data_IF_740008899161
#
_entry.id   IF_740008899161
#
_cell.length_a   1.000
_cell.length_b   1.000
_cell.length_c   1.000
_cell.angle_alpha   90.00
_cell.angle_beta   90.00
_cell.angle_gamma   90.00
#
_symmetry.space_group_name_H-M   'P 1'
#
loop_
_entity.id
_entity.type
_entity.pdbx_description
1 polymer ?
#
# COMPACT_ATOMS: atom_id res chain seq x y z
N UNK A 1 -44.98 -22.79 19.85
CA UNK A 1 -43.29 -22.07 18.81
C UNK A 1 -43.23 -21.92 18.01
N UNK A 2 -43.72 -21.63 17.00
CA UNK A 2 -43.23 -21.86 15.27
C UNK A 2 -41.85 -21.15 15.51
N UNK A 3 -41.13 -21.79 14.77
CA UNK A 3 -39.67 -21.17 14.97
C UNK A 3 -39.92 -20.50 13.18
N UNK A 4 -40.00 -19.10 12.87
CA UNK A 4 -40.02 -18.85 11.56
C UNK A 4 -38.67 -19.20 10.70
N UNK A 5 -38.40 -20.24 9.98
CA UNK A 5 -37.41 -20.20 9.00
C UNK A 5 -37.30 -18.95 8.36
N UNK A 6 -36.00 -18.66 8.72
CA UNK A 6 -35.39 -17.30 7.67
C UNK A 6 -35.35 -17.61 6.80
N UNK A 7 -35.48 -17.71 5.38
CA UNK A 7 -35.07 -17.89 4.18
C UNK A 7 -33.99 -17.35 3.94
N UNK A 8 -33.41 -17.97 3.15
CA UNK A 8 -32.02 -17.28 2.53
C UNK A 8 -32.07 -15.76 2.24
N UNK A 9 -31.16 -14.73 2.56
CA UNK A 9 -31.09 -13.80 2.47
C UNK A 9 -30.38 -12.86 0.66
N UNK A 10 -30.68 -12.09 0.23
CA UNK A 10 -30.44 -12.08 -1.27
C UNK A 10 -28.60 -12.41 -1.41
N UNK A 11 -27.95 -11.72 -0.16
CA UNK A 11 -26.72 -12.10 -0.41
C UNK A 11 -26.32 -13.26 -0.53
N UNK A 12 -27.43 -14.29 0.56
CA UNK A 12 -26.97 -15.82 0.32
C UNK A 12 -27.20 -16.39 -0.83
N UNK A 13 -27.86 -16.45 -1.48
CA UNK A 13 -28.18 -16.42 -3.03
C UNK A 13 -27.67 -16.12 -3.78
N UNK A 14 -26.77 -14.77 -4.04
CA UNK A 14 -25.57 -14.07 -4.59
C UNK A 14 -24.54 -14.85 -4.61
N UNK A 15 -24.67 -15.39 -2.91
CA UNK A 15 -23.13 -16.04 -2.80
C UNK A 15 -23.33 -17.82 -3.56
N UNK A 16 -24.37 -18.01 -3.59
CA UNK A 16 -24.73 -19.27 -3.61
C UNK A 16 -24.40 -19.31 -5.51
N UNK A 17 -24.74 -18.55 -6.16
CA UNK A 17 -24.87 -18.44 -7.55
C UNK A 17 -23.56 -18.15 -7.65
N UNK A 18 -23.07 -17.94 -7.27
CA UNK A 18 -21.51 -17.40 -7.61
C UNK A 18 -20.49 -18.46 -7.08
N UNK A 19 -21.03 -19.20 -6.43
CA UNK A 19 -19.71 -20.44 -6.04
C UNK A 19 -20.65 -21.41 -7.61
N UNK A 20 -21.57 -21.51 -7.81
CA UNK A 20 -22.21 -22.27 -9.00
C UNK A 20 -21.78 -21.93 -10.19
N UNK A 21 -21.21 -20.65 -10.00
CA UNK A 21 -20.95 -19.88 -11.64
C UNK A 21 -19.39 -20.32 -11.58
N UNK A 22 -18.90 -20.24 -10.53
CA UNK A 22 -17.12 -20.64 -10.45
C UNK A 22 -16.85 -22.48 -10.57
N UNK A 23 -18.12 -22.69 -10.34
CA UNK A 23 -18.44 -24.49 -10.15
C UNK A 23 -18.53 -25.13 -11.88
N UNK A 24 -19.18 -24.19 -12.45
CA UNK A 24 -19.09 -23.99 -13.84
C UNK A 24 -18.86 -23.73 -15.01
N UNK A 25 -18.15 -23.19 -15.00
CA UNK A 25 -17.57 -22.24 -15.56
C UNK A 25 -15.84 -22.68 -16.12
N UNK A 26 -15.11 -22.05 -17.01
CA UNK A 26 -13.55 -22.41 -17.20
C UNK A 26 -12.86 -21.32 -16.48
N UNK A 27 -11.88 -22.04 -15.48
CA UNK A 27 -11.40 -21.53 -13.82
C UNK A 27 -10.69 -20.26 -14.47
N UNK A 28 -11.20 -19.25 -13.91
CA UNK A 28 -10.71 -17.87 -14.08
C UNK A 28 -9.92 -17.67 -13.71
N UNK A 29 -8.52 -17.43 -13.62
CA UNK A 29 -7.35 -16.94 -12.67
C UNK A 29 -7.91 -15.91 -11.59
N UNK A 30 -7.52 -16.00 -10.81
CA UNK A 30 -7.60 -15.19 -9.81
C UNK A 30 -6.39 -13.76 -10.09
N UNK A 31 -6.72 -13.23 -9.47
CA UNK A 31 -6.27 -11.93 -9.64
C UNK A 31 -5.74 -11.36 -8.41
N UNK A 32 -4.50 -11.01 -8.24
CA UNK A 32 -3.91 -9.97 -7.24
C UNK A 32 -3.52 -8.79 -7.14
N UNK A 33 -5.01 -7.60 -7.40
CA UNK A 33 -4.68 -6.16 -7.61
C UNK A 33 -3.75 -5.87 -6.59
N UNK A 34 -3.12 -4.65 -7.41
CA UNK A 34 -2.15 -4.24 -5.76
C UNK A 34 -1.82 -2.59 -6.52
N UNK A 35 -2.27 -1.90 -5.00
CA UNK A 35 -2.28 -0.51 -5.14
C UNK A 35 -1.07 0.02 -5.39
N UNK A 36 -0.70 1.10 -6.54
CA UNK A 36 0.19 1.67 -7.06
C UNK A 36 -0.39 3.18 -7.05
N UNK A 37 -1.45 4.06 -6.59
CA UNK A 37 -1.91 5.22 -6.45
C UNK A 37 -0.99 6.06 -6.55
N UNK A 38 -0.17 6.45 -5.30
CA UNK A 38 1.01 7.21 -5.27
C UNK A 38 1.84 7.41 -5.84
N UNK A 39 2.42 6.13 -6.70
CA UNK A 39 3.31 6.42 -7.48
C UNK A 39 3.09 7.08 -8.76
N UNK A 40 1.99 6.49 -9.29
CA UNK A 40 0.91 6.17 -10.44
C UNK A 40 0.90 8.04 -10.45
N UNK A 41 0.17 8.86 -9.40
CA UNK A 41 -0.31 10.13 -9.69
C UNK A 41 0.55 11.27 -9.25
N UNK A 42 1.93 10.67 -8.50
CA UNK A 42 2.76 11.98 -8.40
C UNK A 42 3.98 10.75 -7.65
N UNK A 43 4.89 10.81 -8.40
CA UNK A 43 6.54 10.01 -8.06
C UNK A 43 7.72 11.17 -7.51
N UNK A 44 7.27 10.91 -5.84
CA UNK A 44 8.32 12.28 -5.14
C UNK A 44 9.53 11.56 -4.84
N UNK A 45 9.69 10.50 -5.45
CA UNK A 45 10.93 9.43 -5.32
C UNK A 45 10.95 9.01 -4.04
N UNK A 46 10.15 8.95 -2.97
CA UNK A 46 10.52 8.65 -1.90
C UNK A 46 10.73 7.35 -1.59
N UNK A 47 11.14 6.96 -0.37
CA UNK A 47 11.50 5.32 0.25
C UNK A 47 10.49 4.17 0.13
N UNK A 48 9.45 5.22 0.89
CA UNK A 48 7.85 4.04 0.40
C UNK A 48 7.92 3.80 -1.34
N UNK A 49 8.02 5.02 -1.91
CA UNK A 49 7.64 4.14 -3.27
C UNK A 49 8.94 3.78 -4.13
N UNK A 50 9.58 3.71 -3.51
CA UNK A 50 11.15 3.12 -3.95
C UNK A 50 10.48 1.27 -3.51
N UNK A 51 10.26 0.82 -2.34
CA UNK A 51 10.02 -0.04 -1.85
C UNK A 51 9.00 -0.26 -2.47
N UNK A 52 7.50 -0.08 -3.47
CA UNK A 52 6.48 -0.26 -3.73
C UNK A 52 6.48 -0.85 -5.23
N UNK A 53 7.74 0.17 -6.10
CA UNK A 53 8.42 -0.49 -7.54
C UNK A 53 9.07 -1.70 -7.38
N UNK A 54 10.16 -1.94 -6.21
CA UNK A 54 10.88 -2.63 -6.41
C UNK A 54 9.78 -4.27 -5.79
N UNK A 55 8.92 -3.99 -4.96
CA UNK A 55 8.05 -5.48 -4.84
C UNK A 55 6.98 -5.37 -6.28
N UNK A 56 6.57 -4.59 -7.07
CA UNK A 56 5.70 -4.83 -8.57
C UNK A 56 6.50 -5.47 -9.16
N UNK A 57 7.39 -4.63 -9.12
CA UNK A 57 8.63 -5.24 -10.24
C UNK A 57 8.61 -6.85 -10.19
N UNK A 58 9.01 -6.70 -8.94
CA UNK A 58 9.30 -8.37 -8.29
C UNK A 58 8.08 -9.44 -8.55
N UNK A 59 6.98 -8.88 -8.37
CA UNK A 59 5.90 -9.50 -8.50
C UNK A 59 5.49 -9.77 -9.80
N UNK A 60 5.56 -8.62 -10.93
CA UNK A 60 5.49 -8.89 -12.15
C UNK A 60 6.36 -9.69 -13.18
N UNK A 61 7.62 -9.96 -12.62
CA UNK A 61 8.71 -10.69 -13.10
C UNK A 61 8.49 -11.92 -12.58
N UNK A 62 7.81 -12.46 -12.05
CA UNK A 62 8.06 -13.73 -11.64
C UNK A 62 6.39 -14.19 -11.71
N UNK A 63 6.34 -15.42 -11.88
CA UNK A 63 5.11 -16.99 -12.37
C UNK A 63 4.87 -17.12 -10.70
N UNK A 64 3.45 -16.44 -10.29
CA UNK A 64 3.06 -16.99 -9.04
C UNK A 64 1.85 -17.83 -9.14
N UNK A 65 2.20 -18.84 -9.99
CA UNK A 65 1.17 -20.54 -9.30
C UNK A 65 -0.53 -20.41 -10.15
N UNK A 66 -0.93 -19.42 -10.53
CA UNK A 66 -2.47 -19.15 -11.07
C UNK A 66 -2.43 -17.90 -10.99
N UNK A 67 -2.11 -17.02 -10.57
CA UNK A 67 -2.59 -15.73 -9.95
C UNK A 67 -2.15 -14.81 -11.22
N UNK A 68 -2.83 -13.57 -11.77
CA UNK A 68 -2.94 -12.42 -12.15
C UNK A 68 -2.06 -11.24 -11.67
N UNK A 69 -1.22 -10.75 -11.92
CA UNK A 69 -0.96 -9.61 -11.40
C UNK A 69 -1.11 -8.45 -12.20
N UNK A 70 -2.24 -7.53 -10.93
CA UNK A 70 -2.61 -6.26 -12.06
C UNK A 70 -2.11 -5.16 -11.05
N UNK A 71 -1.37 -4.34 -11.46
CA UNK A 71 -1.24 -2.73 -11.00
C UNK A 71 -2.40 -2.38 -11.27
N UNK A 72 -2.73 -1.59 -9.69
CA UNK A 72 -3.77 -0.53 -9.66
C UNK A 72 -3.80 0.73 -9.29
N UNK A 73 -4.66 2.23 -9.85
CA UNK A 73 -4.68 3.42 -8.96
C UNK A 73 -6.25 3.72 -8.86
N UNK A 74 -5.59 4.79 -7.71
CA UNK A 74 -7.70 5.28 -7.51
C UNK A 74 -7.53 6.56 -8.30
N UNK A 75 -8.95 6.30 -8.92
CA UNK A 75 -9.39 7.96 -9.23
C UNK A 75 -10.59 8.61 -8.12
N UNK A 76 -10.66 9.57 -8.19
CA UNK A 76 -11.73 10.35 -7.87
C UNK A 76 -12.27 10.76 -8.76
N UNK A 77 -13.37 10.67 -9.83
CA UNK A 77 -14.10 11.92 -11.00
C UNK A 77 -15.12 12.11 -10.01
N UNK A 78 -15.41 13.52 -10.04
CA UNK A 78 -16.42 14.19 -9.02
C UNK A 78 -16.89 13.57 -8.16
N UNK A 79 -16.43 13.02 -7.17
CA UNK A 79 -16.54 12.08 -5.86
C UNK A 79 -17.32 10.60 -6.01
N UNK A 80 -17.00 10.31 -7.43
CA UNK A 80 -16.69 8.68 -7.51
C UNK A 80 -15.18 8.24 -7.59
N UNK A 81 -15.39 7.39 -6.27
CA UNK A 81 -13.79 7.20 -6.47
C UNK A 81 -13.72 5.49 -6.86
N UNK A 82 -13.10 5.06 -7.86
CA UNK A 82 -12.69 3.69 -8.56
C UNK A 82 -11.23 3.36 -8.90
N UNK A 83 -11.15 2.10 -8.90
CA UNK A 83 -9.88 2.01 -8.93
C UNK A 83 -9.96 1.03 -10.28
N UNK A 84 -8.88 2.03 -11.39
CA UNK A 84 -8.79 0.93 -12.42
C UNK A 84 -7.37 0.53 -12.41
N UNK A 85 -7.29 -0.20 -13.70
CA UNK A 85 -5.83 -1.22 -14.33
C UNK A 85 -4.90 -0.20 -14.63
N UNK A 86 -3.78 0.11 -13.84
CA UNK A 86 -2.54 0.48 -14.44
C UNK A 86 -1.76 0.28 -15.53
N UNK A 87 -1.91 -0.03 -16.87
CA UNK A 87 -1.92 -0.60 -18.03
C UNK A 87 -0.66 0.03 -18.36
N UNK A 88 -0.29 1.20 -18.36
CA UNK A 88 1.04 2.40 -18.83
C UNK A 88 2.17 2.09 -17.71
N UNK A 89 1.87 1.88 -16.27
CA UNK A 89 2.34 1.07 -15.32
C UNK A 89 3.39 -0.29 -15.34
N UNK A 90 2.36 -1.10 -16.06
CA UNK A 90 2.94 -2.33 -16.21
C UNK A 90 3.31 -2.63 -17.07
N UNK A 91 3.32 -1.91 -17.96
CA UNK A 91 4.00 -1.83 -19.44
C UNK A 91 5.32 -1.58 -19.71
N UNK A 92 5.73 -0.26 -19.21
CA UNK A 92 6.67 0.93 -19.11
C UNK A 92 7.38 1.47 -17.48
N UNK A 93 7.02 0.62 -16.56
CA UNK A 93 7.18 0.80 -15.23
C UNK A 93 7.78 2.50 -14.92
N UNK A 94 7.09 3.13 -15.93
CA UNK A 94 7.40 5.16 -16.59
C UNK A 94 6.17 5.64 -15.56
N UNK A 95 6.56 6.74 -14.88
CA UNK A 95 5.59 7.70 -14.26
C UNK A 95 5.01 8.37 -15.09
N UNK A 96 3.97 9.37 -15.49
CA UNK A 96 3.82 10.31 -16.46
C UNK A 96 2.95 9.72 -17.84
N UNK A 97 2.44 8.50 -17.87
CA UNK A 97 1.55 8.12 -18.99
C UNK A 97 0.08 8.91 -18.75
N UNK A 98 -0.69 8.58 -19.64
CA UNK A 98 -2.18 9.05 -19.71
C UNK A 98 -3.04 8.71 -19.45
N UNK A 99 -3.53 8.18 -18.09
CA UNK A 99 -4.43 7.88 -17.75
C UNK A 99 -5.76 7.55 -17.99
N UNK A 100 -6.14 7.84 -19.46
CA UNK A 100 -7.72 8.15 -20.12
C UNK A 100 -8.25 6.86 -20.32
N UNK A 101 -7.31 5.68 -20.58
CA UNK A 101 -7.80 4.30 -20.92
C UNK A 101 -8.11 3.29 -20.18
N UNK A 102 -7.75 3.28 -19.28
CA UNK A 102 -7.66 2.32 -18.35
C UNK A 102 -8.51 1.86 -17.97
N UNK A 103 -9.11 0.64 -17.75
CA UNK A 103 -10.72 0.00 -17.44
C UNK A 103 -10.96 -0.28 -15.89
N UNK A 104 -11.78 0.28 -15.15
CA UNK A 104 -12.42 -0.07 -14.47
C UNK A 104 -12.15 -1.30 -13.38
N UNK A 105 -11.64 -1.71 -12.32
CA UNK A 105 -11.52 -2.99 -11.61
C UNK A 105 -13.04 -3.73 -11.64
N UNK A 106 -13.23 -4.78 -12.06
CA UNK A 106 -14.24 -5.71 -10.71
C UNK A 106 -13.84 -6.78 -10.19
N UNK A 107 -13.28 -6.55 -8.88
CA UNK A 107 -13.31 -7.87 -8.26
C UNK A 107 -13.52 -8.83 -8.22
N UNK A 108 -13.89 -10.00 -8.13
CA UNK A 108 -14.06 -11.23 -7.87
C UNK A 108 -13.88 -12.38 -6.97
N UNK A 109 -14.72 -13.40 -6.50
CA UNK A 109 -14.19 -14.29 -5.40
C UNK A 109 -13.13 -14.84 -6.10
N UNK A 110 -12.20 -15.06 -4.63
CA UNK A 110 -10.68 -15.72 -4.91
C UNK A 110 -9.67 -14.40 -5.66
N UNK A 111 -10.14 -13.67 -5.80
CA UNK A 111 -9.44 -12.28 -6.23
C UNK A 111 -8.60 -11.57 -4.51
N UNK A 112 -7.70 -11.22 -4.93
CA UNK A 112 -7.13 -10.61 -3.35
C UNK A 112 -6.17 -8.85 -3.86
N UNK A 113 -6.42 -8.32 -2.99
CA UNK A 113 -6.25 -6.54 -3.42
C UNK A 113 -4.97 -5.93 -1.85
N UNK A 114 -4.09 -5.98 -2.84
CA UNK A 114 -2.94 -5.38 -1.88
C UNK A 114 -3.05 -4.11 -1.67
N UNK A 115 -3.19 -3.04 -0.90
CA UNK A 115 -3.25 -1.56 -1.05
C UNK A 115 -1.73 -1.79 -0.50
N UNK A 116 -0.79 -1.69 -1.46
CA UNK A 116 0.71 -1.51 -1.13
C UNK A 116 1.28 0.18 -0.99
N UNK A 117 0.86 0.79 -1.81
CA UNK A 117 1.02 2.14 -1.48
C UNK A 117 0.56 3.03 -1.01
N UNK A 118 0.85 4.00 0.09
CA UNK A 118 0.95 4.60 1.01
C UNK A 118 0.09 5.70 0.69
N UNK A 119 -1.53 5.95 0.49
CA UNK A 119 -2.24 6.57 -0.53
C UNK A 119 -3.72 6.93 0.56
N UNK A 120 -3.73 8.01 1.41
CA UNK A 120 -4.17 8.56 2.33
C UNK A 120 -6.30 8.58 1.62
N UNK A 121 -6.30 9.12 0.16
CA UNK A 121 -7.51 9.15 -0.52
C UNK A 121 -7.99 7.78 -0.82
N UNK A 122 -7.56 6.47 0.13
CA UNK A 122 -8.03 5.51 0.10
C UNK A 122 -9.26 5.49 0.95
N UNK A 123 -9.79 6.48 2.06
CA UNK A 123 -10.44 6.80 2.95
C UNK A 123 -11.78 7.04 2.09
N UNK A 124 -11.94 7.96 0.72
CA UNK A 124 -13.12 7.74 0.10
C UNK A 124 -13.92 6.26 -0.50
N UNK A 125 -13.31 5.58 -0.90
CA UNK A 125 -13.71 4.25 -0.85
C UNK A 125 -14.22 3.35 0.28
N UNK A 126 -13.26 3.82 1.23
CA UNK A 126 -13.78 2.99 2.32
C UNK A 126 -14.99 3.87 2.67
N UNK A 127 -15.03 4.86 2.98
CA UNK A 127 -16.41 5.59 2.90
C UNK A 127 -17.98 5.46 2.32
N UNK A 128 -17.08 4.78 1.21
CA UNK A 128 -18.51 4.30 0.32
C UNK A 128 -18.72 3.06 0.40
N UNK A 129 -17.94 2.09 1.20
CA UNK A 129 -18.47 0.88 1.19
C UNK A 129 -17.86 -0.36 -0.11
N UNK A 130 -16.57 0.64 -0.60
CA UNK A 130 -16.26 -0.30 -1.95
C UNK A 130 -15.54 -1.58 -1.49
N UNK A 131 -14.69 -1.57 -0.62
CA UNK A 131 -14.41 -3.27 -0.08
C UNK A 131 -14.83 -4.09 0.99
N UNK A 132 -16.40 -2.96 1.29
CA UNK A 132 -16.89 -4.05 2.29
C UNK A 132 -18.20 -5.14 0.99
N UNK A 133 -18.55 -3.98 -0.56
CA UNK A 133 -18.79 -4.73 -1.53
C UNK A 133 -17.94 -5.42 -1.77
N UNK A 134 -16.73 -5.85 -1.83
CA UNK A 134 -15.29 -6.89 -2.61
C UNK A 134 -15.42 -7.65 -1.44
N UNK A 135 -15.20 -7.95 0.10
CA UNK A 135 -15.60 -8.74 0.48
C UNK A 135 -16.52 -9.45 0.70
N UNK A 136 -18.06 -8.93 0.59
CA UNK A 136 -19.45 -9.77 0.69
C UNK A 136 -18.80 -10.45 -1.12
N UNK A 137 -18.18 -10.23 -1.72
CA UNK A 137 -18.01 -11.14 -3.23
C UNK A 137 -16.67 -12.00 -2.86
N UNK A 138 -16.31 -11.92 -1.61
CA UNK A 138 -15.54 -13.04 -1.24
C UNK A 138 -13.62 -12.74 -1.63
N UNK A 139 -13.40 -11.14 -2.13
CA UNK A 139 -12.40 -10.74 -2.52
C UNK A 139 -11.59 -10.98 -0.71
N UNK A 140 -10.32 -11.33 -1.03
CA UNK A 140 -9.56 -10.58 0.21
C UNK A 140 -8.86 -9.29 0.07
N UNK A 141 -8.88 -8.68 1.36
CA UNK A 141 -8.27 -7.08 1.34
C UNK A 141 -7.12 -6.95 2.40
N UNK A 142 -6.00 -6.49 2.26
CA UNK A 142 -4.49 -6.54 2.62
C UNK A 142 -4.30 -5.35 2.46
N UNK A 143 -3.64 -4.45 3.71
CA UNK A 143 -3.04 -3.61 3.61
C UNK A 143 -1.60 -3.10 3.97
N UNK A 144 -0.54 -2.79 3.36
CA UNK A 144 0.68 -2.21 4.08
C UNK A 144 0.95 -1.68 5.18
N UNK A 145 1.64 -1.32 6.00
CA UNK A 145 2.02 -0.74 6.70
C UNK A 145 3.38 0.09 7.10
N UNK A 146 4.00 1.03 7.05
CA UNK A 146 5.57 1.30 6.37
C UNK A 146 5.84 1.66 8.02
N UNK A 147 4.99 2.80 8.57
CA UNK A 147 5.09 3.39 9.89
C UNK A 147 4.24 3.58 10.64
N UNK A 148 4.36 3.83 12.23
CA UNK A 148 3.12 4.69 12.75
C UNK A 148 3.42 5.88 13.60
N UNK A 149 5.04 6.21 13.13
CA UNK A 149 5.76 7.67 13.59
C UNK A 149 4.76 9.21 13.57
N UNK A 150 3.76 9.49 12.27
CA UNK A 150 2.92 10.40 12.44
C UNK A 150 1.68 10.02 13.21
N UNK A 151 1.99 9.18 14.14
CA UNK A 151 0.94 9.21 14.92
C UNK A 151 1.49 9.57 16.33
N UNK A 152 2.33 8.78 16.64
CA UNK A 152 3.69 8.40 17.45
C UNK A 152 4.32 10.22 17.97
N UNK A 153 4.29 10.87 16.74
CA UNK A 153 5.14 11.79 16.85
C UNK A 153 4.91 12.80 15.74
N UNK A 154 3.50 13.21 16.06
CA UNK A 154 2.65 14.29 15.05
C UNK A 154 3.09 15.37 14.84
N UNK A 155 4.20 15.95 15.71
CA UNK A 155 5.32 17.23 15.92
C UNK A 155 6.07 16.63 14.84
N UNK A 156 6.71 16.22 14.11
CA UNK A 156 7.49 16.05 13.16
C UNK A 156 7.19 15.65 12.09
N UNK A 157 5.60 15.98 11.62
CA UNK A 157 4.84 16.47 10.50
C UNK A 157 4.34 17.60 10.40
N UNK A 158 3.89 17.84 8.78
CA UNK A 158 3.38 18.96 8.52
C UNK A 158 2.04 19.06 9.25
N UNK A 159 1.41 20.48 10.21
CA UNK A 159 -0.31 20.23 10.51
C UNK A 159 -1.30 19.35 9.75
N UNK A 160 -1.78 18.73 10.75
CA UNK A 160 -2.96 17.37 9.94
C UNK A 160 -2.22 15.92 9.70
N UNK A 161 -1.03 16.28 9.71
CA UNK A 161 -0.32 14.90 8.86
C UNK A 161 -0.23 13.24 9.71
N UNK A 162 -0.44 13.72 11.56
CA UNK A 162 -0.47 12.67 12.09
C UNK A 162 -2.17 12.30 12.26
N UNK A 163 -3.35 13.62 12.23
CA UNK A 163 -4.30 13.33 12.13
C UNK A 163 -4.99 12.09 10.85
N UNK A 164 -4.44 12.71 9.73
CA UNK A 164 -4.63 12.25 8.55
C UNK A 164 -3.82 10.90 8.57
N UNK A 165 -2.84 10.51 9.03
CA UNK A 165 -2.68 9.14 9.35
C UNK A 165 -2.91 8.28 9.99
N UNK A 166 -3.58 8.78 11.54
CA UNK A 166 -4.70 8.20 12.26
C UNK A 166 -5.89 7.55 11.66
N UNK A 167 -6.41 8.40 10.23
CA UNK A 167 -7.61 8.70 10.24
C UNK A 167 -7.93 7.11 9.03
N UNK A 168 -6.39 7.26 8.04
CA UNK A 168 -5.88 6.10 7.61
C UNK A 168 -5.94 4.71 8.39
N UNK A 169 -5.13 4.62 9.07
CA UNK A 169 -4.61 3.68 9.81
C UNK A 169 -5.84 3.00 10.29
N UNK A 170 -7.51 3.88 10.88
CA UNK A 170 -8.29 3.50 11.50
C UNK A 170 -9.25 2.76 10.22
N UNK A 171 -9.52 3.50 9.50
CA UNK A 171 -10.11 3.11 8.10
C UNK A 171 -9.60 2.05 7.52
N UNK A 172 -7.99 1.57 6.92
CA UNK A 172 -7.48 0.31 6.57
C UNK A 172 -7.88 -1.07 7.37
N UNK A 173 -7.67 -0.71 8.64
CA UNK A 173 -7.83 -1.60 9.83
C UNK A 173 -9.17 -2.06 9.85
N UNK A 174 -10.37 -1.11 9.80
CA UNK A 174 -12.16 -1.49 9.70
C UNK A 174 -12.15 -2.73 8.44
N UNK A 175 -11.45 -2.03 7.29
CA UNK A 175 -11.85 -3.03 5.97
C UNK A 175 -10.84 -3.56 5.94
N UNK A 176 -10.05 -4.29 6.07
CA UNK A 176 -8.97 -5.11 5.82
C UNK A 176 -8.99 -6.53 6.40
N UNK A 177 -8.67 -7.90 6.11
CA UNK A 177 -8.45 -8.99 6.35
C UNK A 177 -7.33 -9.26 7.11
N UNK A 178 -6.06 -8.57 6.70
CA UNK A 178 -5.09 -8.19 7.12
C UNK A 178 -4.07 -7.23 7.07
N UNK A 179 -3.19 -6.59 7.99
CA UNK A 179 -2.24 -5.64 7.76
C UNK A 179 -0.75 -6.08 8.20
N UNK A 180 -0.25 -5.72 7.04
CA UNK A 180 1.31 -6.48 6.99
C UNK A 180 2.44 -5.56 7.41
N UNK A 181 2.70 -4.98 8.17
CA UNK A 181 3.80 -4.92 8.20
C UNK A 181 5.30 -4.66 7.86
N UNK A 182 6.16 -3.75 7.70
CA UNK A 182 7.18 -3.75 7.16
C UNK A 182 8.59 -4.39 8.09
N UNK A 183 8.20 -4.83 9.80
CA UNK A 183 8.85 -4.96 10.69
C UNK A 183 8.18 -5.35 11.92
N UNK A 184 8.59 -6.72 12.33
CA UNK A 184 8.12 -6.51 13.72
C UNK A 184 7.81 -5.37 14.65
N UNK A 185 8.37 -4.68 14.50
CA UNK A 185 8.53 -3.24 15.48
C UNK A 185 7.02 -2.29 15.38
N UNK A 186 7.36 -2.72 14.03
CA UNK A 186 6.33 -1.56 13.24
C UNK A 186 4.75 -2.52 13.31
N UNK A 187 4.73 -3.79 13.50
CA UNK A 187 3.32 -4.50 14.18
C UNK A 187 3.01 -4.45 15.33
N UNK A 188 4.37 -4.29 16.02
CA UNK A 188 4.25 -4.17 17.39
C UNK A 188 3.27 -3.16 17.68
N UNK A 189 4.09 -1.51 16.96
CA UNK A 189 3.19 -0.68 17.09
C UNK A 189 2.04 -0.79 16.97
N UNK A 190 1.53 -0.60 15.32
CA UNK A 190 0.08 -1.05 15.78
C UNK A 190 -0.73 -1.75 16.25
N UNK A 191 -0.14 -2.78 16.84
CA UNK A 191 -0.66 -3.65 17.57
C UNK A 191 -1.16 -2.85 18.98
N UNK A 192 -0.34 -2.11 19.50
CA UNK A 192 -0.39 -1.18 21.12
C UNK A 192 -1.34 -0.50 20.55
N UNK A 193 -1.55 0.90 18.95
CA UNK A 193 -2.49 1.58 18.68
C UNK A 193 -3.32 1.09 18.75
N UNK A 194 -4.01 -0.07 18.34
CA UNK A 194 -5.00 -0.77 18.31
C UNK A 194 -6.01 -1.11 19.65
N UNK A 195 -4.90 -1.66 20.60
CA UNK A 195 -5.20 -2.09 21.86
C UNK A 195 -6.17 -0.63 22.45
N UNK A 196 -5.12 0.12 22.13
CA UNK A 196 -5.96 1.58 22.68
C UNK A 196 -6.92 2.11 22.33
N UNK A 197 -7.47 2.26 20.95
CA UNK A 197 -8.38 2.80 19.89
C UNK A 197 -9.01 1.57 19.28
N UNK A 198 -9.43 0.28 19.69
CA UNK A 198 -10.08 -0.50 18.84
C UNK A 198 -11.53 0.11 17.82
N UNK A 199 -10.83 -0.96 16.76
CA UNK A 199 -12.12 0.09 15.85
C UNK A 199 -13.21 -1.36 15.56
N UNK A 200 -14.51 -0.87 15.27
CA UNK A 200 -15.55 -1.96 14.88
C UNK A 200 -15.41 -2.42 14.03
N UNK A 201 -15.37 -3.75 14.08
CA UNK A 201 -15.41 -4.68 12.83
C UNK A 201 -16.05 -5.68 13.26
N UNK A 202 -16.39 -6.62 11.63
CA UNK A 202 -17.21 -8.18 12.13
C UNK A 202 -15.90 -8.86 12.30
N UNK A 203 -14.90 -9.09 11.33
CA UNK A 203 -14.22 -10.24 11.23
C UNK A 203 -12.90 -9.93 12.04
N UNK A 204 -12.48 -10.77 12.51
CA UNK A 204 -10.65 -10.72 13.15
C UNK A 204 -9.74 -9.88 12.25
N UNK A 205 -9.13 -9.15 12.69
CA UNK A 205 -7.76 -8.30 12.20
C UNK A 205 -6.69 -9.22 11.73
N UNK A 206 -5.90 -9.67 11.24
CA UNK A 206 -4.83 -10.58 11.12
C UNK A 206 -3.82 -8.80 11.04
N UNK A 207 -2.50 -9.41 11.95
CA UNK A 207 -1.40 -8.32 11.83
C UNK A 207 -0.51 -9.57 11.52
N UNK A 208 0.41 -9.26 10.59
CA UNK A 208 1.76 -9.74 10.34
C UNK A 208 2.93 -8.88 9.74
N UNK A 209 3.87 -9.22 9.83
CA UNK A 209 5.07 -8.37 9.06
C UNK A 209 6.45 -9.29 8.46
N UNK A 210 7.18 -8.54 7.51
CA UNK A 210 8.21 -9.08 6.59
C UNK A 210 9.51 -8.22 6.81
N UNK A 211 10.40 -8.22 6.49
CA UNK A 211 11.14 -7.27 6.30
C UNK A 211 11.50 -7.26 4.67
N UNK A 212 11.81 -5.72 4.54
CA UNK A 212 12.18 -5.51 3.71
C UNK A 212 13.37 -5.94 2.84
N UNK A 213 13.97 -6.02 1.76
CA UNK A 213 15.50 -6.34 1.42
C UNK A 213 16.11 -5.28 1.27
N UNK A 214 17.46 -5.90 1.25
CA UNK A 214 18.60 -4.84 1.26
C UNK A 214 19.33 -5.11 0.26
N UNK A 215 18.84 -5.16 -1.06
CA UNK A 215 19.26 -5.40 -2.09
C UNK A 215 20.01 -3.81 -2.91
N UNK A 216 21.22 -3.27 -2.62
CA UNK A 216 21.59 -2.19 -3.10
C UNK A 216 21.85 -2.38 -4.46
N UNK A 217 22.60 -3.55 -5.22
CA UNK A 217 23.18 -3.62 -6.34
C UNK A 217 22.03 -3.76 -7.59
N UNK A 218 21.09 -4.38 -7.04
CA UNK A 218 20.12 -4.24 -7.94
C UNK A 218 18.76 -3.42 -7.78
N UNK A 219 19.12 -2.33 -7.06
CA UNK A 219 18.42 -1.18 -6.43
C UNK A 219 18.50 -0.17 -7.86
N UNK A 220 17.43 0.08 -8.49
CA UNK A 220 17.24 0.85 -9.74
C UNK A 220 17.45 2.35 -8.72
N UNK A 221 18.25 3.14 -9.07
CA UNK A 221 18.42 4.13 -8.88
C UNK A 221 17.23 5.35 -9.54
N UNK A 222 16.73 6.24 -8.66
CA UNK A 222 15.46 7.32 -9.18
C UNK A 222 15.83 8.46 -10.44
N UNK A 223 17.43 8.73 -10.18
CA UNK A 223 18.21 9.30 -11.17
C UNK A 223 19.99 9.05 -11.05
N UNK A 224 19.88 9.30 -11.86
CA UNK A 224 21.71 8.83 -12.16
C UNK A 224 22.43 9.92 -11.44
N UNK A 225 23.47 9.54 -11.34
CA UNK A 225 24.55 10.53 -10.60
C UNK A 225 24.64 12.02 -11.02
N UNK A 226 24.77 13.11 -10.75
CA UNK A 226 24.83 14.61 -10.61
C UNK A 226 26.00 14.76 -11.76
N UNK A 227 25.64 15.72 -12.79
CA UNK A 227 27.22 15.94 -12.94
C UNK A 227 28.44 16.29 -12.75
N UNK A 228 28.39 16.58 -11.38
CA UNK A 228 29.32 17.02 -10.55
C UNK A 228 29.99 16.27 -9.83
N UNK A 229 29.42 14.83 -9.78
CA UNK A 229 29.61 13.88 -8.58
C UNK A 229 30.89 13.67 -8.76
N UNK A 230 31.52 13.57 -10.15
CA UNK A 230 33.19 13.18 -9.50
C UNK A 230 33.94 13.97 -9.20
N UNK A 231 33.59 15.40 -9.08
CA UNK A 231 34.12 16.69 -8.46
C UNK A 231 34.26 15.87 -7.18
N UNK A 232 32.70 16.14 -6.40
CA UNK A 232 32.75 15.19 -5.05
C UNK A 232 33.18 14.48 -4.81
N UNK A 233 33.35 13.38 -5.57
CA UNK A 233 34.18 12.32 -4.34
C UNK A 233 35.57 12.56 -4.59
N UNK A 234 36.09 12.95 -5.54
CA UNK A 234 37.27 13.34 -5.86
C UNK A 234 37.45 14.18 -4.58
N UNK A 235 37.02 15.61 -4.18
CA UNK A 235 36.75 16.08 -2.98
C UNK A 235 37.01 15.43 -1.63
N UNK A 236 36.20 13.93 -1.54
CA UNK A 236 35.89 13.36 -0.23
C UNK A 236 36.64 12.39 -0.12
N UNK A 237 37.61 12.17 -0.71
CA UNK A 237 38.46 11.07 -1.01
C UNK A 237 39.58 11.20 -0.19
N UNK A 238 39.77 12.47 -0.36
CA UNK A 238 41.20 13.00 0.53
C UNK A 238 40.94 13.16 1.99
N UNK A 239 39.86 12.88 2.64
CA UNK A 239 39.28 13.50 3.84
C UNK A 239 38.22 12.61 4.12
N UNK A 240 38.55 12.45 5.82
CA UNK A 240 37.77 11.55 6.68
C UNK A 240 36.13 12.39 6.34
N UNK A 241 35.37 11.37 6.25
CA UNK A 241 33.92 11.57 5.97
C UNK A 241 33.18 10.61 6.55
N UNK A 242 31.93 11.08 6.75
CA UNK A 242 30.48 10.55 7.54
C UNK A 242 29.79 11.23 6.91
N UNK A 243 28.79 9.82 6.04
CA UNK A 243 27.63 10.21 5.62
C UNK A 243 26.58 9.74 6.00
N UNK A 244 25.38 11.27 6.20
CA UNK A 244 23.81 10.77 6.86
C UNK A 244 23.26 10.77 5.38
N UNK A 245 22.48 9.66 4.93
CA UNK A 245 21.14 9.56 4.00
C UNK A 245 19.90 9.69 4.56
N UNK A 246 19.19 10.83 4.26
CA UNK A 246 17.84 10.88 4.12
C UNK A 246 17.70 12.43 4.04
N UNK A 247 15.98 12.37 3.88
CA UNK A 247 15.23 13.74 4.24
C UNK A 247 15.82 14.85 4.91
N UNK A 248 15.87 16.29 4.69
CA UNK A 248 16.38 17.28 5.87
C UNK A 248 15.19 16.56 6.75
N UNK A 249 14.56 16.19 8.07
CA UNK A 249 14.05 16.31 8.99
C UNK A 249 14.34 16.18 10.18
N UNK A 250 13.91 16.46 11.23
CA UNK A 250 14.28 16.33 12.80
C UNK A 250 14.29 14.99 12.98
N UNK A 251 13.81 14.35 12.93
CA UNK A 251 13.57 12.57 12.83
C UNK A 251 14.90 11.73 12.57
N UNK A 252 15.57 12.43 11.53
CA UNK A 252 16.72 11.61 10.86
C UNK A 252 18.00 12.48 11.38
N UNK A 253 17.79 13.60 12.68
CA UNK A 253 19.06 13.40 13.08
C UNK A 253 20.37 14.26 13.03
N UNK A 254 20.17 15.29 11.57
CA UNK A 254 20.88 16.00 11.05
C UNK A 254 21.73 17.20 11.83
N UNK A 255 20.80 17.75 12.62
CA UNK A 255 21.28 18.84 13.75
C UNK A 255 22.05 18.00 14.60
N UNK A 256 21.77 16.96 15.40
CA UNK A 256 22.45 16.34 16.84
C UNK A 256 23.58 15.76 15.80
N UNK A 257 23.72 15.60 14.94
CA UNK A 257 25.17 15.10 14.18
C UNK A 257 25.80 16.35 14.01
N UNK A 258 25.60 17.57 13.43
CA UNK A 258 26.31 18.53 12.98
C UNK A 258 27.26 18.92 14.44
N UNK A 259 26.05 19.12 15.60
CA UNK A 259 26.28 19.37 17.26
C UNK A 259 27.39 18.36 17.59
N UNK A 260 27.53 17.04 16.79
CA UNK A 260 28.65 16.28 17.56
C UNK A 260 29.96 16.02 16.85
N UNK A 261 29.53 17.60 15.97
CA UNK A 261 31.23 18.08 15.08
C UNK A 261 31.71 19.28 15.84
N UNK A 262 30.72 19.96 16.67
CA UNK A 262 31.46 20.91 17.41
C UNK A 262 32.39 20.72 18.78
N UNK A 263 31.73 19.40 19.18
CA UNK A 263 32.69 18.93 20.63
C UNK A 263 33.36 18.17 20.30
#
# INVERSE_FOLDING_TARGET
VTSKSIGPTENDLLGVAQSISVSLGEKRQSKFFIDVSQVVIADYKTGIQRVVRSIVNELLSTSWGGWVIEPVYLTDEQGRWEYRNAGDYKNNHSSGTSLVDDDIIDPQYGDVFLGLDLYSSVLGPIGLGVFDQWKDRGVKVHFIVYDTLPISNPEWWPIGGGETHTRWLNGISKVSDSLICISRAVSDDVKMYLDDNPVERIRPLRLSWFHLGADVENSMPSTGLPDDANTVLTALSDRVTFLIVGTLEPRKGHLQTLDAFEH
#
